data_IF_025111921307
#
_entry.id   IF_025111921307
#
_cell.length_a   1.000
_cell.length_b   1.000
_cell.length_c   1.000
_cell.angle_alpha   90.00
_cell.angle_beta   90.00
_cell.angle_gamma   90.00
#
_symmetry.space_group_name_H-M   'P 1'
#
loop_
_entity.id
_entity.type
_entity.pdbx_description
1 polymer ?
#
# COMPACT_ATOMS: atom_id res chain seq x y z
N UNK A 1 -42.56 -51.73 2.00
CA UNK A 1 -40.42 -51.88 1.41
C UNK A 1 -40.48 -50.47 1.49
N UNK A 2 -39.64 -49.18 2.08
CA UNK A 2 -38.67 -49.65 2.51
C UNK A 2 -37.26 -49.23 1.37
N UNK A 3 -36.97 -47.82 0.85
CA UNK A 3 -35.76 -47.40 1.99
C UNK A 3 -35.32 -46.81 0.37
N UNK A 4 -34.64 -45.13 1.23
CA UNK A 4 -33.67 -44.54 0.60
C UNK A 4 -33.34 -44.51 -1.11
N UNK A 5 -33.17 -43.11 -1.81
CA UNK A 5 -31.76 -42.17 -1.55
C UNK A 5 -31.90 -41.02 -1.78
N UNK A 6 -31.49 -40.02 -0.64
CA UNK A 6 -31.73 -38.72 -0.76
C UNK A 6 -30.84 -38.07 -1.47
N UNK A 7 -30.74 -36.83 -1.72
CA UNK A 7 -29.58 -35.82 -2.20
C UNK A 7 -29.38 -35.62 -3.96
N UNK A 8 -29.95 -34.71 -4.06
CA UNK A 8 -29.01 -33.72 -5.34
C UNK A 8 -29.46 -32.02 -5.02
N UNK A 9 -28.83 -31.66 -4.01
CA UNK A 9 -28.43 -30.25 -3.19
C UNK A 9 -27.22 -29.82 -4.26
N UNK A 10 -27.19 -29.51 -6.23
CA UNK A 10 -26.54 -29.17 -6.52
C UNK A 10 -26.07 -27.70 -5.88
N UNK A 11 -25.07 -27.35 -5.04
CA UNK A 11 -24.63 -26.38 -4.84
C UNK A 11 -23.94 -26.28 -5.82
N UNK A 12 -25.30 -25.14 -6.62
CA UNK A 12 -24.35 -23.68 -7.14
C UNK A 12 -23.44 -22.96 -6.43
N UNK A 13 -21.91 -23.49 -6.18
CA UNK A 13 -20.95 -22.39 -5.61
C UNK A 13 -20.13 -21.97 -7.04
N UNK A 14 -20.87 -21.02 -7.31
CA UNK A 14 -20.51 -20.23 -8.24
C UNK A 14 -19.05 -19.52 -7.32
N UNK A 15 -18.12 -20.04 -7.68
CA UNK A 15 -17.04 -19.49 -8.54
C UNK A 15 -16.84 -18.27 -8.32
N UNK A 16 -16.71 -17.81 -6.76
CA UNK A 16 -16.48 -15.87 -6.74
C UNK A 16 -14.58 -16.45 -6.54
N UNK A 17 -14.04 -16.86 -8.32
CA UNK A 17 -12.94 -16.31 -8.49
C UNK A 17 -13.03 -14.46 -8.29
N UNK A 18 -13.14 -13.84 -7.21
CA UNK A 18 -12.45 -12.77 -7.22
C UNK A 18 -11.26 -13.14 -7.97
N UNK A 19 -10.85 -12.85 -9.05
CA UNK A 19 -9.50 -12.38 -9.39
C UNK A 19 -8.54 -11.49 -8.57
N UNK A 20 -8.31 -11.91 -7.74
CA UNK A 20 -6.74 -11.56 -7.19
C UNK A 20 -6.15 -11.20 -8.60
N UNK A 21 -5.96 -9.78 -8.69
CA UNK A 21 -4.83 -9.71 -9.72
C UNK A 21 -3.58 -9.55 -9.03
N UNK A 22 -3.10 -10.35 -9.23
CA UNK A 22 -1.50 -10.91 -8.62
C UNK A 22 -1.03 -10.38 -8.70
N UNK A 23 -0.35 -9.98 -7.43
CA UNK A 23 0.77 -8.62 -7.19
C UNK A 23 2.27 -8.83 -7.65
N UNK A 24 2.17 -9.86 -8.52
CA UNK A 24 3.57 -10.01 -9.44
C UNK A 24 4.06 -9.08 -10.49
N UNK A 25 3.10 -8.27 -11.22
CA UNK A 25 3.15 -6.68 -11.79
C UNK A 25 3.91 -5.80 -11.15
N UNK A 26 3.69 -5.73 -9.35
CA UNK A 26 4.19 -4.72 -8.72
C UNK A 26 5.65 -4.50 -8.92
N UNK A 27 6.03 -5.72 -9.73
CA UNK A 27 8.37 -5.58 -9.39
C UNK A 27 8.94 -4.62 -10.10
N UNK A 28 9.75 -3.59 -8.83
CA UNK A 28 10.53 -2.61 -9.63
C UNK A 28 10.53 -1.65 -10.47
N UNK A 29 8.81 -1.25 -10.91
CA UNK A 29 8.15 -0.29 -11.33
C UNK A 29 8.52 1.56 -10.47
N UNK A 30 9.11 2.00 -11.04
CA UNK A 30 9.16 3.61 -10.72
C UNK A 30 7.68 4.29 -10.37
N UNK A 31 7.47 4.71 -9.43
CA UNK A 31 5.90 5.49 -9.53
C UNK A 31 5.99 7.02 -8.88
N UNK A 32 5.40 7.72 -9.31
CA UNK A 32 5.21 9.32 -8.54
C UNK A 32 4.42 8.76 -7.42
N UNK A 33 4.43 9.59 -6.30
CA UNK A 33 3.51 9.39 -4.76
C UNK A 33 3.62 10.88 -4.12
N UNK A 34 2.68 11.01 -3.50
CA UNK A 34 2.41 11.78 -2.65
C UNK A 34 2.19 11.16 -1.43
N UNK A 35 2.98 11.66 0.27
CA UNK A 35 2.74 11.13 1.12
C UNK A 35 2.05 12.27 1.76
N UNK A 36 0.58 11.36 2.15
CA UNK A 36 -0.75 12.32 2.63
C UNK A 36 -0.51 12.28 4.51
N UNK A 37 0.14 11.19 5.02
CA UNK A 37 0.43 11.19 6.18
C UNK A 37 1.68 10.18 6.83
N UNK A 38 2.26 10.75 7.77
CA UNK A 38 3.60 10.18 8.50
C UNK A 38 3.55 10.15 10.15
N UNK A 39 4.13 8.80 10.68
CA UNK A 39 3.64 8.24 11.80
C UNK A 39 4.94 7.74 12.23
N UNK A 40 6.02 7.17 13.61
CA UNK A 40 6.72 6.55 13.48
C UNK A 40 7.59 5.62 12.03
N UNK A 41 7.82 6.45 10.82
CA UNK A 41 8.23 5.75 9.87
C UNK A 41 7.22 4.83 9.27
N UNK A 42 5.97 4.82 9.54
CA UNK A 42 4.67 4.23 8.55
C UNK A 42 4.11 5.35 8.06
N UNK A 43 3.79 5.20 6.91
CA UNK A 43 3.21 6.42 5.80
C UNK A 43 2.10 6.03 4.80
N UNK A 44 0.98 7.26 4.50
CA UNK A 44 -0.06 6.65 3.82
C UNK A 44 0.98 7.31 2.80
N UNK A 45 0.20 6.97 1.41
CA UNK A 45 0.90 7.52 0.41
C UNK A 45 -0.12 7.36 -0.80
N UNK A 46 -0.41 8.28 -1.52
CA UNK A 46 -1.31 8.59 -2.79
C UNK A 46 -0.51 8.14 -4.13
N UNK A 47 -0.97 7.41 -5.07
CA UNK A 47 -0.29 7.12 -6.47
C UNK A 47 -0.85 8.06 -6.81
N UNK A 48 -0.28 8.96 -8.12
CA UNK A 48 -0.36 9.66 -8.52
C UNK A 48 -0.46 9.48 -10.41
N UNK A 49 0.48 8.74 -10.26
CA UNK A 49 0.30 8.49 -11.47
C UNK A 49 -0.85 6.93 -12.26
N UNK A 50 -1.43 7.23 -13.57
CA UNK A 50 -2.62 6.52 -13.47
C UNK A 50 -2.52 5.37 -13.94
N UNK A 51 -1.89 4.81 -14.33
CA UNK A 51 -1.32 3.33 -15.15
C UNK A 51 -1.22 2.60 -13.56
N UNK A 52 -0.82 3.38 -12.02
CA UNK A 52 -0.81 2.53 -11.19
C UNK A 52 -1.62 2.70 -10.33
N UNK A 53 -2.70 3.51 -10.51
CA UNK A 53 -4.02 3.74 -9.36
C UNK A 53 -4.61 2.14 -9.21
N UNK A 54 -4.82 1.01 -10.00
CA UNK A 54 -5.22 0.37 -9.50
C UNK A 54 -4.65 -0.75 -8.41
N UNK A 55 -3.07 -0.06 -7.94
CA UNK A 55 -2.46 -0.72 -6.44
C UNK A 55 -2.86 -0.26 -5.82
N UNK A 56 -3.36 1.10 -5.73
CA UNK A 56 -4.32 1.92 -4.42
C UNK A 56 -5.35 1.10 -3.87
N UNK A 57 -6.01 1.66 -2.86
CA UNK A 57 -7.32 1.80 -2.28
C UNK A 57 -8.20 3.22 -2.46
N UNK A 58 -9.39 3.02 -2.92
CA UNK A 58 -9.89 4.52 -2.93
C UNK A 58 -11.16 4.77 -1.04
N UNK A 59 -11.29 5.56 -1.10
CA UNK A 59 -11.85 6.43 -0.01
C UNK A 59 -11.25 6.94 1.40
N UNK A 60 -9.85 6.89 1.52
CA UNK A 60 -9.24 7.27 2.80
C UNK A 60 -9.35 8.74 3.34
N UNK A 61 -9.96 8.68 4.60
CA UNK A 61 -10.25 10.01 4.75
C UNK A 61 -9.67 10.47 5.77
N UNK A 62 -9.00 12.12 5.36
CA UNK A 62 -7.91 12.94 6.18
C UNK A 62 -8.33 14.03 6.31
N UNK A 63 -8.55 14.85 7.38
CA UNK A 63 -8.46 16.55 7.21
C UNK A 63 -9.89 16.95 6.73
N UNK A 64 -10.89 16.14 6.83
CA UNK A 64 -12.25 16.47 5.66
C UNK A 64 -12.38 15.98 4.49
N UNK A 65 -10.89 15.61 4.14
CA UNK A 65 -10.74 15.18 2.63
C UNK A 65 -10.43 13.93 1.88
N UNK A 66 -11.07 13.37 1.16
CA UNK A 66 -11.30 11.87 0.76
C UNK A 66 -10.30 11.84 -0.12
N UNK A 67 -9.11 10.85 0.16
CA UNK A 67 -8.03 10.35 -1.15
C UNK A 67 -8.39 9.06 -1.54
N UNK A 68 -8.26 8.93 -2.71
CA UNK A 68 -8.14 8.02 -3.74
C UNK A 68 -7.24 7.19 -4.37
N UNK A 69 -6.66 6.28 -4.39
CA UNK A 69 -5.48 5.32 -4.94
C UNK A 69 -4.64 5.15 -3.74
N UNK A 70 -4.62 5.37 -2.47
CA UNK A 70 -3.63 5.46 -1.99
C UNK A 70 -3.39 3.78 -0.62
N UNK A 71 -1.77 3.84 -0.81
CA UNK A 71 -1.79 2.92 0.28
C UNK A 71 -0.87 3.07 1.39
N UNK A 72 -0.33 1.75 2.52
CA UNK A 72 0.51 2.19 3.47
C UNK A 72 2.17 2.00 3.44
N UNK A 73 3.00 2.11 3.56
CA UNK A 73 3.70 2.04 3.16
C UNK A 73 5.23 2.68 4.64
N UNK A 74 5.66 1.41 4.89
CA UNK A 74 7.30 1.67 5.55
C UNK A 74 8.46 2.90 5.14
N UNK A 75 8.59 3.94 5.48
CA UNK A 75 10.09 4.30 5.44
C UNK A 75 11.45 4.05 5.70
N UNK A 76 12.45 3.79 5.48
CA UNK A 76 13.35 3.52 5.74
C UNK A 76 13.97 4.63 6.95
N UNK A 77 14.71 4.22 7.80
CA UNK A 77 15.31 5.25 8.70
C UNK A 77 16.51 6.14 8.17
N UNK A 78 17.01 5.64 6.93
CA UNK A 78 17.58 6.45 6.10
C UNK A 78 17.00 7.39 5.16
N UNK A 79 16.22 7.36 4.92
CA UNK A 79 15.18 8.44 4.06
C UNK A 79 14.42 9.27 5.02
N UNK A 80 13.68 8.52 5.73
CA UNK A 80 13.61 9.49 6.67
C UNK A 80 14.50 10.78 6.88
N UNK A 81 15.65 10.51 7.56
CA UNK A 81 17.11 11.53 7.81
C UNK A 81 16.91 11.92 6.52
N UNK A 82 17.21 11.53 5.24
CA UNK A 82 17.75 12.27 4.04
C UNK A 82 16.17 13.12 3.91
N UNK A 83 15.19 13.33 4.10
CA UNK A 83 14.18 14.33 3.54
C UNK A 83 13.60 14.75 5.23
N UNK A 84 13.68 14.69 6.05
CA UNK A 84 13.91 15.58 7.42
C UNK A 84 14.99 16.60 7.44
N UNK A 85 16.20 16.49 6.53
CA UNK A 85 17.39 16.84 6.64
C UNK A 85 16.53 18.23 5.23
N UNK A 86 15.38 18.23 4.60
CA UNK A 86 14.88 18.96 3.26
C UNK A 86 13.75 19.92 3.73
N UNK A 87 12.66 19.14 4.84
CA UNK A 87 11.97 19.58 4.94
C UNK A 87 11.61 19.08 6.38
N UNK A 88 10.82 19.84 7.46
CA UNK A 88 9.92 20.30 8.27
C UNK A 88 8.94 18.78 8.62
N UNK A 89 8.72 18.63 7.34
CA UNK A 89 7.60 17.87 7.41
C UNK A 89 7.28 16.95 5.94
N UNK A 90 7.13 15.48 6.13
CA UNK A 90 7.33 14.77 4.79
C UNK A 90 5.43 14.92 4.44
N UNK A 91 4.61 15.74 4.88
CA UNK A 91 3.34 15.43 4.80
C UNK A 91 3.38 16.94 3.24
N UNK A 92 2.57 16.20 2.37
CA UNK A 92 2.81 16.86 0.89
C UNK A 92 3.55 16.60 -0.15
N UNK A 93 4.95 15.66 0.36
CA UNK A 93 6.25 15.66 -0.67
C UNK A 93 5.76 14.55 -1.65
N UNK A 94 5.82 14.94 -2.58
CA UNK A 94 5.60 14.14 -3.81
C UNK A 94 7.13 13.77 -4.25
N UNK A 95 6.83 12.40 -4.52
CA UNK A 95 8.71 11.51 -4.36
C UNK A 95 8.34 10.74 -5.54
N UNK A 96 9.54 9.81 -5.83
CA UNK A 96 9.69 8.83 -6.53
C UNK A 96 9.73 7.65 -5.96
N UNK A 97 8.61 6.83 -5.91
CA UNK A 97 9.05 5.44 -5.10
C UNK A 97 9.41 4.19 -5.91
N UNK A 98 10.45 3.20 -5.74
CA UNK A 98 9.92 1.73 -6.22
C UNK A 98 9.21 0.82 -5.39
N UNK A 99 7.95 -0.34 -5.92
CA UNK A 99 6.89 -0.83 -5.37
C UNK A 99 7.91 -2.17 -5.44
N UNK A 100 7.98 -2.73 -4.03
CA UNK A 100 8.89 -3.87 -3.92
C UNK A 100 8.01 -5.26 -3.20
N UNK A 101 8.49 -6.09 -3.64
CA UNK A 101 7.85 -7.71 -3.15
C UNK A 101 7.94 -7.86 -1.81
N UNK A 102 8.92 -6.98 -1.11
CA UNK A 102 9.42 -7.28 0.42
C UNK A 102 9.96 -6.32 1.00
N UNK A 103 9.85 -6.34 2.22
CA UNK A 103 10.26 -5.20 3.22
C UNK A 103 11.63 -5.48 3.17
N UNK A 104 12.56 -4.14 3.07
CA UNK A 104 14.06 -4.49 3.16
C UNK A 104 13.80 -4.08 4.96
N UNK A 105 15.06 -4.81 5.64
CA UNK A 105 14.88 -4.99 6.62
C UNK A 105 16.07 -3.67 7.05
N UNK A 106 15.74 -2.69 7.48
CA UNK A 106 16.91 -1.62 8.22
C UNK A 106 17.02 -2.04 9.57
N UNK A 107 18.17 -2.70 9.95
CA UNK A 107 18.87 -2.75 11.25
C UNK A 107 18.93 -1.64 12.57
N UNK A 108 19.11 -0.86 11.98
CA UNK A 108 19.51 0.58 12.35
C UNK A 108 18.43 1.05 12.46
N UNK A 109 17.24 0.70 12.89
CA UNK A 109 16.50 1.72 12.45
C UNK A 109 14.92 0.94 13.89
N UNK A 110 15.40 1.78 14.83
CA UNK A 110 14.36 1.40 15.82
C UNK A 110 12.82 2.16 15.79
N UNK A 111 11.95 0.76 15.07
CA UNK A 111 10.83 1.20 14.58
C UNK A 111 9.74 0.88 16.15
N UNK A 112 8.73 2.21 15.93
CA UNK A 112 7.77 2.51 17.14
C UNK A 112 6.14 1.73 16.34
N UNK A 113 5.78 0.62 17.20
CA UNK A 113 4.81 0.34 17.30
C UNK A 113 3.39 1.21 16.47
N UNK A 114 3.33 2.24 16.74
CA UNK A 114 2.49 3.18 16.17
C UNK A 114 2.42 3.13 14.59
N UNK A 115 1.01 3.09 14.28
CA UNK A 115 0.63 3.39 12.51
C UNK A 115 -0.36 4.30 12.56
N UNK A 116 -0.12 4.95 11.30
CA UNK A 116 -1.25 6.04 11.06
C UNK A 116 -2.45 5.41 11.40
N UNK A 117 -3.34 6.39 12.27
CA UNK A 117 -4.69 6.24 12.17
C UNK A 117 -5.54 5.97 11.06
N UNK A 118 -6.44 4.70 11.07
CA UNK A 118 -7.22 4.52 9.91
C UNK A 118 -6.86 4.31 8.17
N UNK A 119 -5.19 3.74 8.59
CA UNK A 119 -4.37 3.81 7.49
C UNK A 119 -4.81 2.50 6.68
N UNK A 120 -4.98 3.03 5.32
CA UNK A 120 -5.22 2.12 4.60
C UNK A 120 -4.48 0.60 4.67
N UNK A 121 -5.63 -0.55 5.07
CA UNK A 121 -4.93 -2.20 5.17
C UNK A 121 -4.10 -2.54 3.79
N UNK A 122 -4.16 -1.91 2.28
CA UNK A 122 -3.21 -2.47 1.78
C UNK A 122 -2.25 -2.04 1.78
N UNK A 123 -1.06 -2.54 1.92
CA UNK A 123 0.25 -2.74 2.39
C UNK A 123 1.51 -2.69 1.33
N UNK A 124 1.94 -1.72 0.58
CA UNK A 124 2.85 -1.95 0.00
C UNK A 124 4.82 -1.65 0.44
N UNK A 125 5.52 -2.83 0.29
CA UNK A 125 6.62 -2.12 0.57
C UNK A 125 7.64 -1.16 -0.54
N UNK A 126 7.88 -0.36 -0.45
CA UNK A 126 8.57 0.55 -1.51
C UNK A 126 10.24 0.82 -1.00
N UNK A 127 11.13 1.52 -2.33
CA UNK A 127 11.97 2.06 -1.48
C UNK A 127 11.92 3.42 -2.64
N UNK A 128 12.32 4.74 -2.00
CA UNK A 128 12.68 5.96 -2.67
C UNK A 128 13.69 5.77 -3.87
N UNK A 129 13.63 6.53 -4.92
CA UNK A 129 14.32 6.67 -5.90
C UNK A 129 14.47 8.39 -6.04
N UNK A 130 15.62 8.46 -6.99
CA UNK A 130 15.70 9.96 -7.13
C UNK A 130 14.36 10.28 -8.35
N UNK A 131 14.82 9.07 -9.30
CA UNK A 131 13.53 9.58 -10.62
C UNK A 131 13.30 8.39 -11.43
N UNK A 132 12.52 8.32 -12.27
CA UNK A 132 11.84 7.03 -12.80
C UNK A 132 12.53 7.13 -13.78
N UNK A 133 13.40 6.07 -14.33
CA UNK A 133 14.27 5.75 -15.67
C UNK A 133 13.81 5.00 -16.73
#
# INVERSE_FOLDING_TARGET
>A
MKRYVLTSLLISSLLFSGCEKTDEQLLEKCVQVKILDELCGTAVMQILDEDYFKFGVDGYQKDGVTYDHVFSAELSCADITKFQTLTASLKGLVVYVKMMKQIQYDPACTKCAAVVPNAPAKWIPIKFSEKCD
#
